data_IF_152852331717
#
_entry.id   IF_152852331717
#
_cell.length_a   1.000
_cell.length_b   1.000
_cell.length_c   1.000
_cell.angle_alpha   90.00
_cell.angle_beta   90.00
_cell.angle_gamma   90.00
#
_symmetry.space_group_name_H-M   'P 1'
#
loop_
_entity.id
_entity.type
_entity.pdbx_description
1 polymer ?
#
# COMPACT_ATOMS: atom_id res chain seq x y z
N UNK A 1 -11.16 -47.37 -10.09
CA UNK A 1 -11.35 -46.15 -9.56
C UNK A 1 -10.57 -44.55 -10.30
N UNK A 2 -9.66 -45.28 -10.81
CA UNK A 2 -8.65 -43.82 -10.78
C UNK A 2 -9.24 -43.07 -12.46
N UNK A 3 -9.78 -44.08 -13.20
CA UNK A 3 -10.70 -43.51 -14.63
C UNK A 3 -12.13 -43.34 -14.11
N UNK A 4 -12.60 -43.75 -13.17
CA UNK A 4 -14.32 -43.06 -12.68
C UNK A 4 -13.84 -41.84 -11.88
N UNK A 5 -12.87 -41.55 -11.24
CA UNK A 5 -12.93 -40.49 -10.24
C UNK A 5 -12.19 -39.18 -11.54
N UNK A 6 -11.23 -39.93 -12.96
CA UNK A 6 -10.96 -38.85 -13.94
C UNK A 6 -12.23 -38.35 -14.91
N UNK A 7 -12.99 -39.50 -14.86
CA UNK A 7 -14.32 -38.80 -15.74
C UNK A 7 -15.31 -38.05 -14.83
N UNK A 8 -15.51 -38.47 -13.19
CA UNK A 8 -16.37 -37.22 -12.74
C UNK A 8 -15.44 -36.12 -12.76
N UNK A 9 -14.60 -35.95 -12.66
CA UNK A 9 -13.54 -34.58 -12.96
C UNK A 9 -14.24 -34.04 -13.58
N UNK A 10 -14.30 -34.86 -15.16
CA UNK A 10 -14.72 -33.86 -16.11
C UNK A 10 -16.22 -33.57 -16.69
N UNK A 11 -16.74 -34.96 -15.93
CA UNK A 11 -18.19 -34.39 -16.40
C UNK A 11 -18.51 -33.03 -15.05
N UNK A 12 -18.13 -33.26 -14.07
CA UNK A 12 -18.07 -31.77 -13.34
C UNK A 12 -17.66 -30.89 -13.95
N UNK A 13 -16.52 -30.20 -14.53
CA UNK A 13 -15.69 -29.44 -15.27
C UNK A 13 -16.78 -29.25 -16.35
N UNK A 14 -17.48 -29.78 -17.70
CA UNK A 14 -18.24 -29.42 -18.30
C UNK A 14 -19.49 -28.99 -17.50
N UNK A 15 -20.12 -29.63 -16.60
CA UNK A 15 -21.20 -29.24 -16.06
C UNK A 15 -21.52 -27.53 -15.52
N UNK A 16 -19.74 -27.28 -14.83
CA UNK A 16 -19.93 -25.95 -14.26
C UNK A 16 -19.14 -25.11 -15.40
N UNK A 17 -18.36 -25.59 -16.30
CA UNK A 17 -18.50 -24.49 -17.74
C UNK A 17 -19.45 -23.48 -18.20
N UNK A 18 -20.48 -24.75 -18.17
CA UNK A 18 -21.80 -23.83 -18.10
C UNK A 18 -22.48 -22.60 -17.96
N UNK A 19 -21.99 -22.54 -16.44
CA UNK A 19 -23.13 -21.57 -15.16
C UNK A 19 -22.05 -21.16 -14.53
N UNK A 20 -21.68 -19.83 -14.65
CA UNK A 20 -20.15 -18.19 -14.42
C UNK A 20 -20.64 -18.49 -12.86
N UNK A 21 -21.93 -18.92 -12.74
CA UNK A 21 -22.66 -18.41 -11.13
C UNK A 21 -22.21 -19.46 -10.31
N UNK A 22 -21.73 -20.21 -10.75
CA UNK A 22 -21.91 -21.81 -9.65
C UNK A 22 -19.83 -21.66 -9.53
N UNK A 23 -19.22 -20.54 -9.62
CA UNK A 23 -17.76 -20.58 -9.01
C UNK A 23 -17.74 -19.80 -7.98
N UNK A 24 -18.90 -18.76 -7.92
CA UNK A 24 -19.33 -17.77 -6.99
C UNK A 24 -20.10 -18.72 -5.93
N UNK A 25 -20.65 -19.61 -6.25
CA UNK A 25 -21.27 -20.30 -5.21
C UNK A 25 -20.61 -20.96 -4.55
N UNK A 26 -19.36 -21.35 -5.74
CA UNK A 26 -18.35 -22.28 -4.48
C UNK A 26 -17.77 -21.61 -3.42
N UNK A 27 -17.42 -20.52 -3.73
CA UNK A 27 -16.45 -19.52 -2.84
C UNK A 27 -17.60 -19.41 -1.28
N UNK A 28 -18.83 -19.42 -1.97
CA UNK A 28 -19.65 -19.08 -0.60
C UNK A 28 -20.11 -20.21 0.00
N UNK A 29 -20.02 -21.30 -0.44
CA UNK A 29 -20.31 -22.39 0.47
C UNK A 29 -18.54 -23.35 1.09
N UNK A 30 -17.65 -22.81 0.36
CA UNK A 30 -16.46 -22.42 1.08
C UNK A 30 -16.62 -21.85 2.15
N UNK A 31 -16.48 -20.66 2.51
CA UNK A 31 -16.92 -19.86 3.71
C UNK A 31 -17.58 -20.28 4.46
N UNK A 32 -18.96 -21.02 3.89
CA UNK A 32 -20.04 -21.94 5.19
C UNK A 32 -19.34 -23.10 5.57
N UNK A 33 -18.71 -23.72 4.89
CA UNK A 33 -17.73 -25.16 5.16
C UNK A 33 -16.61 -24.62 6.29
N UNK A 34 -15.97 -23.19 6.57
CA UNK A 34 -15.37 -22.64 7.26
C UNK A 34 -15.85 -22.39 8.45
N UNK A 35 -16.98 -22.02 8.75
CA UNK A 35 -17.53 -21.75 9.79
C UNK A 35 -18.07 -23.02 10.60
N UNK A 36 -18.61 -23.74 9.72
CA UNK A 36 -18.48 -25.55 9.93
C UNK A 36 -17.36 -26.48 10.82
N UNK A 37 -16.24 -26.00 10.64
CA UNK A 37 -14.51 -26.26 10.69
C UNK A 37 -14.38 -27.04 9.68
N UNK A 38 -15.24 -27.54 8.69
CA UNK A 38 -14.76 -28.42 7.38
C UNK A 38 -13.56 -27.79 6.60
N UNK A 39 -12.64 -27.86 6.78
CA UNK A 39 -11.83 -26.93 6.57
C UNK A 39 -11.19 -27.33 4.87
N UNK A 40 -10.84 -29.17 4.81
CA UNK A 40 -10.66 -29.50 3.61
C UNK A 40 -11.63 -29.48 2.55
N UNK A 41 -13.33 -29.41 3.11
CA UNK A 41 -13.89 -29.33 2.12
C UNK A 41 -13.93 -28.11 1.60
N UNK A 42 -13.49 -26.72 2.02
CA UNK A 42 -13.57 -25.07 1.82
C UNK A 42 -12.60 -25.40 0.54
N UNK A 43 -11.38 -26.02 1.28
CA UNK A 43 -10.55 -26.10 0.11
C UNK A 43 -10.62 -26.76 -1.20
N UNK A 44 -11.08 -28.01 -0.87
CA UNK A 44 -11.97 -28.82 -2.04
C UNK A 44 -12.65 -27.73 -3.01
N UNK A 45 -13.37 -27.05 -2.31
CA UNK A 45 -14.59 -26.14 -3.16
C UNK A 45 -14.06 -25.03 -3.96
N UNK A 46 -12.96 -24.35 -3.48
CA UNK A 46 -12.12 -23.35 -4.06
C UNK A 46 -11.33 -24.05 -5.07
N UNK A 47 -10.80 -25.09 -4.89
CA UNK A 47 -10.31 -25.61 -5.99
C UNK A 47 -10.87 -26.26 -7.26
N UNK A 48 -12.04 -26.22 -7.42
CA UNK A 48 -12.64 -26.23 -8.52
C UNK A 48 -12.81 -25.08 -9.73
N UNK A 49 -12.60 -24.11 -8.87
CA UNK A 49 -12.32 -22.86 -9.83
C UNK A 49 -11.74 -23.04 -11.11
N UNK A 50 -11.89 -22.99 -12.08
CA UNK A 50 -10.71 -23.31 -13.15
C UNK A 50 -10.20 -21.91 -13.96
N UNK A 51 -9.25 -22.09 -14.14
CA UNK A 51 -8.11 -21.02 -14.68
C UNK A 51 -8.91 -20.10 -15.79
N UNK A 52 -8.65 -18.69 -15.84
CA UNK A 52 -9.20 -18.13 -16.66
C UNK A 52 -11.16 -17.31 -16.32
N UNK A 53 -11.06 -18.13 -15.56
CA UNK A 53 -13.03 -17.42 -14.68
C UNK A 53 -12.87 -16.38 -14.11
N UNK A 54 -13.85 -15.33 -14.00
CA UNK A 54 -13.74 -13.77 -12.89
C UNK A 54 -13.72 -14.52 -11.97
N UNK A 55 -13.64 -15.42 -10.91
CA UNK A 55 -13.44 -15.56 -9.87
C UNK A 55 -12.91 -16.66 -9.25
N UNK A 56 -11.30 -17.08 -10.09
CA UNK A 56 -10.34 -17.51 -9.97
C UNK A 56 -9.24 -17.17 -9.46
N UNK A 57 -9.20 -15.71 -9.23
CA UNK A 57 -8.26 -15.26 -8.25
C UNK A 57 -8.84 -15.22 -7.06
N UNK A 58 -10.49 -14.20 -6.80
CA UNK A 58 -10.29 -14.78 -5.32
C UNK A 58 -10.56 -15.99 -4.58
N UNK A 59 -10.98 -17.21 -5.51
CA UNK A 59 -10.97 -18.45 -4.96
C UNK A 59 -9.53 -18.76 -4.72
N UNK A 60 -8.51 -18.46 -5.24
CA UNK A 60 -6.92 -19.11 -4.57
C UNK A 60 -6.51 -17.71 -3.85
N UNK A 61 -7.30 -16.38 -3.58
CA UNK A 61 -6.86 -15.70 -2.34
C UNK A 61 -7.32 -15.86 -0.98
N UNK A 62 -8.72 -16.72 -1.14
CA UNK A 62 -9.24 -17.38 -0.21
C UNK A 62 -8.58 -18.89 0.55
N UNK A 63 -8.18 -19.18 -0.81
CA UNK A 63 -7.36 -20.84 -0.15
C UNK A 63 -6.25 -19.68 0.24
N UNK A 64 -5.51 -18.84 0.39
CA UNK A 64 -4.46 -18.78 1.00
C UNK A 64 -4.53 -18.00 2.28
N UNK A 65 -5.79 -17.31 2.40
CA UNK A 65 -5.85 -16.73 3.80
C UNK A 65 -6.32 -18.25 4.40
N UNK A 66 -6.74 -19.33 4.35
CA UNK A 66 -7.17 -20.73 4.91
C UNK A 66 -5.86 -20.96 4.88
N UNK A 67 -5.00 -21.39 4.37
CA UNK A 67 -3.52 -21.59 4.70
C UNK A 67 -2.50 -21.22 5.82
N UNK A 68 -2.91 -19.23 5.56
CA UNK A 68 -2.32 -18.90 6.66
C UNK A 68 -2.57 -18.73 7.78
N UNK A 69 -4.52 -18.69 7.84
CA UNK A 69 -4.44 -18.71 9.33
C UNK A 69 -4.97 -19.76 9.71
N UNK A 70 -5.39 -20.59 9.02
CA UNK A 70 -5.73 -22.16 9.97
C UNK A 70 -4.93 -23.13 9.95
N UNK A 71 -3.95 -23.27 8.47
CA UNK A 71 -3.15 -24.30 8.73
C UNK A 71 -1.62 -23.54 9.08
N UNK A 72 -1.23 -22.15 9.34
CA UNK A 72 -0.35 -22.00 9.53
C UNK A 72 1.02 -22.04 8.46
N UNK A 73 0.29 -22.35 7.22
CA UNK A 73 1.36 -22.84 6.13
C UNK A 73 1.77 -21.78 5.31
N UNK A 74 2.68 -20.67 5.49
CA UNK A 74 3.57 -20.03 4.76
C UNK A 74 3.80 -20.43 3.12
N UNK A 75 4.47 -21.44 3.00
CA UNK A 75 4.50 -22.73 2.17
C UNK A 75 3.29 -22.46 0.56
N UNK A 76 2.01 -22.94 1.15
CA UNK A 76 0.87 -23.01 0.85
C UNK A 76 0.39 -21.79 0.37
N UNK A 77 0.43 -20.95 0.99
CA UNK A 77 0.11 -19.55 1.01
C UNK A 77 0.60 -19.07 -0.17
N UNK A 78 2.03 -19.14 0.03
CA UNK A 78 2.83 -18.16 -1.51
C UNK A 78 2.83 -19.35 -2.67
N UNK A 79 1.78 -20.74 -2.94
CA UNK A 79 1.93 -21.14 -3.69
C UNK A 79 0.63 -20.81 -4.50
N UNK A 80 -0.14 -20.39 -3.45
CA UNK A 80 -1.48 -19.74 -3.95
C UNK A 80 -0.87 -18.49 -4.75
N UNK A 81 -0.58 -18.05 -4.31
CA UNK A 81 -0.06 -16.34 -4.87
C UNK A 81 0.94 -16.16 -6.21
N UNK A 82 1.61 -17.60 -5.87
CA UNK A 82 2.42 -17.80 -7.20
C UNK A 82 1.73 -18.72 -8.26
N UNK A 83 0.59 -19.17 -8.30
CA UNK A 83 -0.33 -19.73 -9.17
C UNK A 83 -1.15 -19.09 -9.87
N UNK A 84 -1.49 -17.79 -8.93
CA UNK A 84 -2.70 -16.28 -9.60
C UNK A 84 -1.20 -15.85 -10.37
N UNK A 85 -0.06 -15.47 -10.16
CA UNK A 85 0.79 -15.10 -10.72
C UNK A 85 1.60 -15.43 -12.06
N UNK A 86 1.55 -16.63 -12.17
CA UNK A 86 2.04 -17.57 -13.25
C UNK A 86 0.79 -17.70 -14.36
N UNK A 87 -0.49 -17.61 -13.96
CA UNK A 87 -1.71 -18.22 -14.91
C UNK A 87 -2.68 -17.02 -15.19
N UNK A 88 -2.68 -16.32 -14.37
CA UNK A 88 -2.90 -14.66 -15.00
C UNK A 88 -2.06 -13.94 -16.08
N UNK A 89 -0.90 -13.78 -15.11
CA UNK A 89 0.11 -13.15 -15.88
C UNK A 89 0.51 -11.58 -16.11
N UNK A 90 -0.26 -11.11 -15.27
CA UNK A 90 -0.86 -9.71 -15.53
C UNK A 90 -0.20 -8.87 -14.15
N UNK A 91 0.56 -7.66 -14.72
CA UNK A 91 1.34 -6.85 -13.89
C UNK A 91 1.10 -7.09 -11.91
N UNK A 92 -0.76 -6.69 -11.97
CA UNK A 92 -0.85 -6.69 -10.89
C UNK A 92 -1.06 -7.58 -9.93
N UNK A 93 -1.22 -9.59 -10.61
CA UNK A 93 -0.64 -10.43 -10.54
C UNK A 93 0.26 -10.90 -9.87
N UNK A 94 1.41 -10.21 -10.34
CA UNK A 94 2.92 -9.90 -9.86
C UNK A 94 2.41 -9.54 -8.40
N UNK A 95 2.57 -8.17 -8.46
CA UNK A 95 2.35 -7.59 -7.69
C UNK A 95 1.89 -7.52 -6.57
N UNK A 96 0.52 -8.34 -6.02
CA UNK A 96 -0.18 -8.78 -5.35
C UNK A 96 0.39 -10.82 -4.47
N UNK A 97 1.46 -11.08 -5.55
CA UNK A 97 2.35 -12.27 -4.88
C UNK A 97 3.67 -11.31 -4.14
N UNK A 98 4.35 -10.51 -4.71
CA UNK A 98 4.84 -9.43 -4.03
C UNK A 98 4.72 -9.39 -2.77
N UNK A 99 3.33 -8.51 -2.60
CA UNK A 99 2.95 -8.23 -1.31
C UNK A 99 2.48 -9.49 -0.42
N UNK A 100 2.41 -10.78 -1.22
CA UNK A 100 2.22 -11.72 -0.31
C UNK A 100 3.66 -12.38 0.33
N UNK A 101 4.73 -12.51 -0.13
CA UNK A 101 5.84 -12.45 0.16
C UNK A 101 6.42 -11.30 0.72
N UNK A 102 6.45 -10.31 1.10
CA UNK A 102 6.17 -9.28 1.96
C UNK A 102 5.51 -9.79 3.35
N UNK A 103 4.48 -10.07 3.04
CA UNK A 103 3.99 -10.49 4.55
C UNK A 103 3.91 -11.67 4.91
N UNK A 104 4.47 -12.26 4.80
CA UNK A 104 5.27 -13.27 5.59
C UNK A 104 6.70 -13.40 5.72
N UNK A 105 7.24 -12.18 5.91
CA UNK A 105 8.43 -11.21 5.64
C UNK A 105 9.36 -12.48 4.99
N UNK A 106 9.31 -12.94 3.90
CA UNK A 106 10.27 -13.44 2.30
C UNK A 106 10.49 -11.75 1.83
N UNK A 107 10.81 -11.06 2.71
CA UNK A 107 11.00 -9.63 1.61
C UNK A 107 12.25 -9.98 0.53
N UNK A 108 13.56 -10.92 0.79
CA UNK A 108 14.24 -10.98 -0.64
C UNK A 108 13.66 -11.32 -1.91
N UNK A 109 12.90 -12.43 -1.66
CA UNK A 109 12.15 -12.84 -3.14
C UNK A 109 11.16 -11.96 -3.03
N UNK A 110 10.33 -11.12 -2.40
CA UNK A 110 9.42 -9.80 -2.48
C UNK A 110 10.05 -8.77 -3.86
N UNK A 111 11.49 -8.44 -3.64
CA UNK A 111 12.48 -8.03 -4.17
C UNK A 111 12.84 -8.90 -6.00
N UNK A 112 12.98 -9.88 -5.88
CA UNK A 112 13.10 -10.46 -6.96
C UNK A 112 11.70 -10.05 -7.88
N UNK A 113 11.09 -10.49 -7.27
CA UNK A 113 9.48 -9.79 -8.09
C UNK A 113 9.36 -8.94 -8.78
N UNK A 114 9.77 -7.63 -7.83
CA UNK A 114 9.62 -6.53 -7.93
C UNK A 114 10.99 -5.80 -9.06
N UNK A 115 12.19 -6.52 -9.59
CA UNK A 115 12.47 -6.07 -10.76
C UNK A 115 12.02 -6.99 -11.87
N UNK A 116 11.74 -7.85 -11.71
CA UNK A 116 10.72 -8.53 -12.53
C UNK A 116 9.85 -7.81 -13.06
N UNK A 117 9.00 -7.20 -12.17
CA UNK A 117 7.78 -5.90 -12.31
C UNK A 117 8.19 -4.86 -13.47
N UNK A 118 9.54 -4.26 -12.63
CA UNK A 118 10.22 -3.16 -13.16
C UNK A 118 10.65 -3.28 -14.62
N UNK A 119 11.16 -4.81 -15.18
CA UNK A 119 11.47 -5.03 -16.24
C UNK A 119 10.70 -5.14 -17.16
N UNK A 120 9.61 -5.48 -16.57
CA UNK A 120 8.15 -5.42 -17.84
C UNK A 120 7.61 -3.86 -17.88
N UNK A 121 7.69 -3.02 -16.53
CA UNK A 121 7.41 -1.48 -16.58
C UNK A 121 8.65 -1.03 -15.91
N UNK A 122 9.70 -0.38 -16.67
CA UNK A 122 11.01 0.34 -16.47
C UNK A 122 10.16 1.80 -16.19
N UNK A 123 9.17 2.57 -15.98
CA UNK A 123 8.93 3.87 -15.46
C UNK A 123 7.89 3.70 -14.88
N UNK A 124 7.55 2.62 -14.56
CA UNK A 124 6.35 2.63 -12.97
C UNK A 124 7.17 3.07 -11.73
N UNK A 125 6.67 4.59 -11.51
CA UNK A 125 7.02 4.81 -10.48
C UNK A 125 6.34 4.03 -8.58
N UNK A 126 5.02 3.90 -8.99
CA UNK A 126 4.43 3.27 -8.23
C UNK A 126 5.40 1.62 -7.45
N UNK A 127 6.06 1.30 -8.56
CA UNK A 127 6.44 -0.20 -8.82
C UNK A 127 8.20 -0.03 -8.08
N UNK A 128 8.76 1.45 -8.19
CA UNK A 128 9.89 1.97 -8.00
C UNK A 128 10.00 2.04 -6.16
N UNK A 129 8.37 3.17 -5.43
CA UNK A 129 8.25 3.07 -4.52
C UNK A 129 8.08 1.97 -3.83
N UNK A 130 7.20 0.96 -4.19
CA UNK A 130 7.26 -0.23 -3.13
C UNK A 130 8.36 -1.31 -3.32
N UNK A 131 9.07 -1.03 -3.99
CA UNK A 131 10.93 -1.44 -3.87
C UNK A 131 11.52 -0.85 -3.04
N UNK A 132 11.41 0.45 -2.64
CA UNK A 132 11.87 1.71 -2.21
C UNK A 132 11.66 1.17 -0.46
N UNK A 133 10.13 0.60 -0.45
CA UNK A 133 9.56 0.54 0.62
C UNK A 133 9.99 -1.05 1.21
N UNK A 134 9.94 -1.83 0.11
CA UNK A 134 10.77 -3.67 0.51
C UNK A 134 12.24 -3.18 1.35
N UNK A 135 13.14 -2.45 0.38
CA UNK A 135 14.52 -2.51 1.01
C UNK A 135 14.48 -1.25 2.52
N UNK A 136 13.63 -0.44 2.73
CA UNK A 136 13.52 -0.26 3.75
C UNK A 136 13.11 -0.98 5.09
N UNK A 137 12.62 -1.62 5.28
CA UNK A 137 11.94 -2.76 5.60
C UNK A 137 13.00 -3.68 6.24
N UNK A 138 14.34 -4.22 5.01
CA UNK A 138 15.34 -4.52 5.41
C UNK A 138 16.48 -3.96 5.76
N UNK A 139 16.04 -2.72 6.12
CA UNK A 139 17.08 -1.40 6.90
C UNK A 139 18.17 -1.53 5.77
N UNK A 140 17.78 -1.76 4.31
CA UNK A 140 18.70 -1.75 3.24
C UNK A 140 18.54 -0.25 3.02
N UNK A 141 18.53 1.12 3.14
CA UNK A 141 18.66 2.27 3.32
C UNK A 141 19.18 3.03 2.26
N UNK A 142 20.45 2.56 1.84
CA UNK A 142 20.92 2.82 0.38
C UNK A 142 20.17 3.22 -0.16
N UNK A 143 19.68 1.77 -1.56
CA UNK A 143 18.93 1.13 -2.33
C UNK A 143 17.61 1.78 -2.21
N UNK A 144 16.99 1.54 -0.53
CA UNK A 144 15.53 2.54 -0.94
C UNK A 144 15.72 4.18 -1.23
N UNK A 145 16.98 4.44 -0.73
CA UNK A 145 17.02 6.01 -1.18
C UNK A 145 17.27 6.26 -2.58
N UNK A 146 17.63 5.22 -3.47
CA UNK A 146 18.40 5.49 -5.37
C UNK A 146 16.71 4.92 -5.89
N UNK A 147 16.23 3.92 -4.96
CA UNK A 147 14.71 3.36 -5.78
C UNK A 147 14.10 4.86 -5.50
N UNK A 148 13.57 5.58 -4.28
CA UNK A 148 13.16 6.43 -4.32
C UNK A 148 13.21 7.54 -4.90
N UNK A 149 14.52 7.91 -5.43
CA UNK A 149 14.68 9.46 -6.25
C UNK A 149 14.37 9.15 -7.59
N UNK A 150 14.79 7.52 -7.87
CA UNK A 150 14.42 7.08 -8.90
C UNK A 150 13.06 7.82 -9.27
N UNK A 151 12.07 6.82 -8.80
CA UNK A 151 10.67 7.46 -8.47
C UNK A 151 10.44 8.38 -8.73
N UNK A 152 10.58 9.98 -7.67
CA UNK A 152 10.82 11.11 -8.24
C UNK A 152 10.96 11.92 -9.39
N UNK A 153 12.45 10.85 -10.13
CA UNK A 153 12.95 11.52 -11.29
C UNK A 153 11.59 11.52 -12.27
N UNK A 154 10.86 10.28 -12.27
CA UNK A 154 10.00 9.98 -12.98
C UNK A 154 8.57 10.74 -13.45
N UNK A 155 8.56 12.00 -12.04
CA UNK A 155 7.61 12.86 -11.81
C UNK A 155 6.52 12.25 -11.21
N UNK A 156 6.68 11.20 -10.22
CA UNK A 156 6.21 10.57 -9.14
C UNK A 156 6.32 12.12 -8.10
N UNK A 157 4.94 12.91 -8.08
CA UNK A 157 5.03 14.14 -6.68
C UNK A 157 4.37 13.16 -6.20
N UNK A 158 5.03 12.83 -4.92
CA UNK A 158 4.47 12.30 -3.72
C UNK A 158 5.10 12.90 -2.39
N UNK A 159 4.30 13.44 -1.63
CA UNK A 159 5.26 14.29 -0.28
C UNK A 159 4.92 12.84 0.48
N UNK A 160 4.33 11.59 0.36
CA UNK A 160 5.00 10.90 1.28
C UNK A 160 6.40 10.08 0.91
N UNK A 161 6.53 10.01 -0.09
CA UNK A 161 8.13 9.86 -0.54
C UNK A 161 8.99 10.96 -0.34
N UNK A 162 9.05 11.56 -0.44
CA UNK A 162 9.67 13.11 -0.21
C UNK A 162 10.10 12.92 1.15
N UNK A 163 8.92 13.04 1.97
CA UNK A 163 9.11 12.82 3.45
C UNK A 163 9.95 11.63 4.31
N UNK A 164 9.80 10.25 3.35
CA UNK A 164 10.69 9.50 3.85
C UNK A 164 12.03 9.09 3.60
N UNK A 165 12.35 10.28 2.63
CA UNK A 165 13.84 10.64 1.96
C UNK A 165 14.39 11.39 2.64
N UNK A 166 13.67 12.63 3.15
CA UNK A 166 14.27 12.87 3.99
C UNK A 166 14.75 12.65 5.16
N UNK A 167 13.64 11.96 5.66
CA UNK A 167 14.05 11.14 6.81
C UNK A 167 15.13 9.95 7.02
N UNK A 168 15.19 9.31 5.48
CA UNK A 168 16.07 8.96 5.65
C UNK A 168 17.70 9.82 5.39
N UNK A 169 17.51 10.69 4.32
CA UNK A 169 19.20 11.40 4.44
C UNK A 169 19.63 12.24 5.90
N UNK A 170 18.29 12.53 6.52
CA UNK A 170 18.68 12.47 7.97
C UNK A 170 19.32 11.74 8.66
N UNK A 171 18.99 10.52 9.15
CA UNK A 171 19.29 9.00 9.67
C UNK A 171 20.47 8.71 9.27
N UNK A 172 20.88 9.19 7.93
CA UNK A 172 21.99 8.21 7.38
C UNK A 172 22.96 9.77 7.48
N UNK A 173 22.79 10.64 7.89
CA UNK A 173 23.86 12.20 8.15
C UNK A 173 24.14 12.53 6.79
N UNK A 174 23.59 12.38 5.62
CA UNK A 174 23.44 13.20 4.64
C UNK A 174 22.78 14.26 4.56
N UNK A 175 23.23 15.27 5.74
CA UNK A 175 22.70 16.42 6.21
C UNK A 175 22.53 17.71 4.63
N UNK A 176 23.45 17.25 3.74
CA UNK A 176 23.69 18.65 2.81
C UNK A 176 22.26 18.23 1.63
N UNK A 177 22.26 16.74 1.06
CA UNK A 177 20.80 15.81 0.70
C UNK A 177 19.75 16.24 1.29
N UNK A 178 19.46 16.14 2.39
CA UNK A 178 18.67 16.27 3.44
C UNK A 178 18.08 17.72 3.12
N UNK A 179 19.08 18.90 3.61
CA UNK A 179 18.51 20.20 3.56
C UNK A 179 17.96 20.89 1.91
N UNK A 180 18.77 20.06 0.76
CA UNK A 180 18.50 20.17 -0.19
C UNK A 180 16.95 19.83 -0.94
N UNK A 181 16.91 19.02 -0.13
CA UNK A 181 15.30 17.93 -0.49
C UNK A 181 14.39 19.16 0.31
N UNK A 182 14.59 19.12 1.40
CA UNK A 182 13.49 19.86 2.26
C UNK A 182 13.47 21.10 1.93
N UNK A 183 14.34 22.12 1.09
CA UNK A 183 14.54 23.05 0.57
C UNK A 183 13.71 23.26 -1.10
N UNK A 184 13.84 22.09 -1.53
CA UNK A 184 12.97 21.52 -2.38
C UNK A 184 11.46 21.93 -1.79
N UNK A 185 11.36 20.84 -1.36
CA UNK A 185 10.09 20.64 -0.44
C UNK A 185 9.23 21.84 -0.11
N UNK A 186 9.96 23.03 0.50
CA UNK A 186 9.05 24.28 1.12
C UNK A 186 9.10 24.97 -0.08
N UNK A 187 9.73 24.86 -1.28
CA UNK A 187 9.72 25.93 -2.51
C UNK A 187 8.04 25.41 -2.94
N UNK A 188 7.70 24.13 -3.08
CA UNK A 188 6.68 23.64 -3.61
C UNK A 188 5.58 23.32 -2.67
N UNK A 189 5.84 23.52 -1.63
CA UNK A 189 4.48 24.08 -0.87
C UNK A 189 3.42 25.08 -1.21
N UNK A 190 2.19 24.60 -1.33
CA UNK A 190 1.64 25.32 -2.07
C UNK A 190 0.51 25.85 -0.66
N UNK A 191 0.16 27.05 -0.32
CA UNK A 191 -0.26 28.16 0.65
C UNK A 191 -2.50 27.67 0.66
N UNK A 192 -2.84 26.52 -0.50
CA UNK A 192 -3.99 25.74 0.00
C UNK A 192 -3.93 24.58 0.12
N UNK A 193 -2.80 23.85 1.09
CA UNK A 193 -2.91 22.80 1.65
C UNK A 193 -4.14 22.27 1.94
N UNK A 194 -4.70 20.72 1.49
CA UNK A 194 -5.75 19.97 2.23
C UNK A 194 -5.02 19.74 3.80
N UNK A 195 -6.17 19.21 4.47
CA UNK A 195 -5.58 18.78 6.35
C UNK A 195 -4.72 17.89 5.38
N UNK A 196 -4.11 16.73 4.96
CA UNK A 196 -3.36 15.82 5.26
C UNK A 196 -1.99 16.09 4.67
N UNK A 197 -2.18 17.36 3.49
CA UNK A 197 -0.64 18.02 2.67
C UNK A 197 -0.59 19.06 3.86
N UNK A 198 -1.14 19.53 5.04
CA UNK A 198 -0.71 20.30 5.56
C UNK A 198 -0.01 19.41 6.97
N UNK A 199 -0.27 18.26 7.07
CA UNK A 199 0.60 17.92 8.70
C UNK A 199 1.55 17.50 7.95
N UNK A 200 1.59 16.83 6.36
CA UNK A 200 3.13 16.57 5.80
C UNK A 200 4.12 17.66 5.76
N UNK A 201 3.23 19.03 5.12
CA UNK A 201 3.99 19.69 5.15
C UNK A 201 4.81 20.81 6.97
N UNK A 202 4.05 20.14 7.69
CA UNK A 202 4.13 20.66 9.00
C UNK A 202 6.19 19.59 9.38
N UNK A 203 5.71 17.85 9.24
CA UNK A 203 6.94 16.87 9.15
C UNK A 203 7.78 17.24 8.75
N UNK A 204 7.42 17.48 7.37
CA UNK A 204 9.22 18.43 6.74
C UNK A 204 9.35 19.35 7.29
N UNK A 205 8.99 21.01 7.71
CA UNK A 205 9.60 21.77 8.31
C UNK A 205 10.27 21.40 10.23
N UNK A 206 9.50 20.49 10.35
CA UNK A 206 10.12 19.93 11.53
C UNK A 206 11.48 18.95 11.44
N UNK A 207 11.48 18.18 9.98
CA UNK A 207 13.18 17.94 10.15
C UNK A 207 13.73 18.98 9.46
N UNK A 208 13.43 20.17 8.96
CA UNK A 208 14.18 21.02 8.73
C UNK A 208 14.59 22.29 10.29
N UNK A 209 14.01 22.19 11.16
CA UNK A 209 14.27 22.54 12.02
C UNK A 209 15.52 21.37 13.24
N UNK A 210 15.00 20.36 12.93
CA UNK A 210 16.22 19.21 13.57
C UNK A 210 17.28 19.37 12.28
N UNK A 211 17.47 19.36 11.52
CA UNK A 211 18.83 19.50 10.62
C UNK A 211 19.76 21.05 11.25
N UNK A 212 18.60 21.98 11.29
CA UNK A 212 19.43 23.43 11.39
C UNK A 212 19.73 23.24 13.15
N UNK A 213 19.23 22.11 14.24
CA UNK A 213 19.89 21.94 15.61
C UNK A 213 20.78 21.46 15.25
N UNK A 214 20.99 20.04 14.53
CA UNK A 214 22.40 19.84 14.26
C UNK A 214 23.80 20.35 13.50
N UNK A 215 23.60 21.34 12.90
CA UNK A 215 24.26 22.21 12.20
C UNK A 215 24.35 23.42 13.28
N UNK A 216 23.74 23.54 14.48
CA UNK A 216 24.13 24.05 15.62
C UNK A 216 23.27 25.87 15.11
N UNK A 217 22.92 26.12 14.05
CA UNK A 217 21.81 27.13 13.59
C UNK A 217 20.30 27.32 14.38
N UNK A 218 20.80 27.89 15.93
CA UNK A 218 19.82 28.11 16.81
C UNK A 218 18.96 28.94 15.84
N UNK A 219 19.30 29.95 15.68
CA UNK A 219 18.10 31.00 14.70
C UNK A 219 17.06 30.67 14.02
N UNK A 220 18.03 29.75 12.99
CA UNK A 220 16.91 29.26 12.16
C UNK A 220 16.12 28.29 11.93
N UNK A 221 16.63 27.06 13.42
CA UNK A 221 15.89 26.42 13.96
C UNK A 221 14.37 26.99 14.83
N UNK A 222 14.91 27.79 15.15
CA UNK A 222 13.62 28.97 15.91
C UNK A 222 12.54 29.36 15.06
N UNK A 223 12.87 29.55 13.98
CA UNK A 223 12.66 30.17 13.21
C UNK A 223 11.56 29.11 12.13
N UNK A 224 11.86 28.27 11.75
CA UNK A 224 11.44 26.80 11.17
C UNK A 224 10.23 26.28 12.43
N UNK A 225 10.64 25.92 13.53
CA UNK A 225 9.89 25.63 14.47
C UNK A 225 8.39 26.74 14.93
N UNK A 226 8.79 28.13 14.64
CA UNK A 226 7.69 29.46 14.69
C UNK A 226 6.47 29.00 13.32
N UNK A 227 7.41 29.10 12.39
CA UNK A 227 6.72 28.55 11.00
C UNK A 227 6.22 27.31 10.90
N UNK A 228 6.35 26.03 11.49
CA UNK A 228 5.79 25.13 11.93
C UNK A 228 4.16 25.31 12.82
N UNK A 229 4.84 25.89 14.27
CA UNK A 229 3.15 26.31 14.93
C UNK A 229 2.54 27.22 13.94
N UNK A 230 2.68 28.15 13.45
CA UNK A 230 1.57 29.09 13.02
C UNK A 230 1.12 27.92 11.52
N UNK A 231 1.22 27.56 11.32
CA UNK A 231 0.86 26.55 10.13
C UNK A 231 -0.31 25.59 10.52
N UNK A 232 0.07 24.85 11.84
CA UNK A 232 -0.60 23.82 12.89
C UNK A 232 -2.18 24.78 13.43
N UNK A 233 -1.60 25.90 13.67
CA UNK A 233 -2.45 27.09 14.32
C UNK A 233 -3.66 27.46 13.03
N UNK A 234 -2.97 28.25 11.95
CA UNK A 234 -4.38 28.27 10.69
C UNK A 234 -5.33 26.97 10.56
N UNK A 235 -4.81 25.57 10.30
CA UNK A 235 -5.12 24.51 10.14
C UNK A 235 -6.31 24.64 11.20
N UNK A 236 -5.95 24.62 12.25
CA UNK A 236 -6.93 24.55 13.61
C UNK A 236 -8.14 25.08 13.17
N UNK A 237 -7.74 26.39 12.84
CA UNK A 237 -8.76 27.41 12.58
C UNK A 237 -9.83 27.13 11.18
N UNK A 238 -9.15 26.67 10.31
CA UNK A 238 -10.03 26.31 8.99
C UNK A 238 -10.58 25.07 10.00
N UNK A 239 -10.39 24.46 10.45
CA UNK A 239 -11.28 23.09 11.11
C UNK A 239 -12.43 23.57 11.48
N UNK A 240 -12.55 24.57 12.54
CA UNK A 240 -13.46 24.76 13.72
C UNK A 240 -14.45 25.56 12.42
N UNK A 241 -14.02 26.36 11.60
CA UNK A 241 -14.67 27.23 10.61
C UNK A 241 -15.48 26.01 10.09
N UNK A 242 -14.57 25.04 9.01
CA UNK A 242 -15.81 24.11 8.52
C UNK A 242 -16.29 22.96 9.10
N UNK A 243 -16.30 23.50 10.66
CA UNK A 243 -17.43 22.62 11.05
C UNK A 243 -18.79 23.09 11.63
N UNK A 244 -18.31 24.59 11.25
CA UNK A 244 -19.50 25.91 11.64
C UNK A 244 -20.78 26.06 10.96
N UNK A 245 -20.27 25.51 9.48
CA UNK A 245 -22.00 25.44 8.54
C UNK A 245 -22.03 24.76 7.19
N UNK A 246 -23.92 24.87 7.33
CA UNK A 246 -24.28 25.85 6.58
C UNK A 246 -25.60 25.82 7.32
N UNK A 247 -25.89 25.34 8.08
CA UNK A 247 -27.02 25.49 9.57
C UNK A 247 -27.11 26.27 10.46
N UNK A 248 -25.91 26.59 10.87
CA UNK A 248 -25.55 27.76 12.24
C UNK A 248 -25.23 28.73 11.67
N UNK A 249 -25.19 29.33 10.45
CA UNK A 249 -25.21 30.71 9.95
C UNK A 249 -26.82 31.14 10.17
N UNK A 250 -27.38 30.19 10.06
CA UNK A 250 -28.87 30.43 9.47
C UNK A 250 -29.73 31.00 10.69
N UNK A 251 -29.28 30.15 12.15
CA UNK A 251 -29.75 30.79 13.52
C UNK A 251 -28.82 31.25 14.47
N UNK A 252 -27.67 31.99 14.20
CA UNK A 252 -27.28 33.17 14.10
C UNK A 252 -27.92 34.21 13.86
N UNK A 253 -28.11 34.40 12.98
CA UNK A 253 -28.98 35.38 12.16
C UNK A 253 -30.20 35.80 12.63
N UNK A 254 -31.02 34.65 13.42
CA UNK A 254 -32.34 35.19 13.93
C UNK A 254 -32.31 35.61 15.49
N UNK A 255 -31.48 35.29 15.91
CA UNK A 255 -30.95 36.12 17.33
C UNK A 255 -30.59 37.49 17.66
N UNK A 256 -30.40 38.24 16.44
CA UNK A 256 -30.15 39.50 16.71
C UNK A 256 -31.49 40.49 16.14
N UNK A 257 -32.51 39.84 15.99
CA UNK A 257 -33.55 40.67 15.62
C UNK A 257 -34.50 40.13 16.39
N UNK A 258 -34.64 39.75 18.06
CA UNK A 258 -35.87 39.53 18.64
C UNK A 258 -35.21 39.75 19.86
#
# INVERSE_FOLDING_TARGET
DKLEAERLVEETKTLFEKRPKIYRLSILRSELALKEGNVEEALGLLKLVPVGKMYYTAAREKMAEIYLNVHQDKRAYIACYRDIAEKVGSVEAYLVYAQALERIHQSEKAIEIYHKLLQMSPNDAKLMVKLADTFFEMHLFKDAIDCYEAALSSGLDNPAVRLRMVWLLSKLQFTQRAQTLVDQFVKDMDRASTPEQVSDNVKIILVKAQLHRHKKETRQELQALRDAQDMIHKLNKRMIVRQKDPTDIANDSLLLLS
#
